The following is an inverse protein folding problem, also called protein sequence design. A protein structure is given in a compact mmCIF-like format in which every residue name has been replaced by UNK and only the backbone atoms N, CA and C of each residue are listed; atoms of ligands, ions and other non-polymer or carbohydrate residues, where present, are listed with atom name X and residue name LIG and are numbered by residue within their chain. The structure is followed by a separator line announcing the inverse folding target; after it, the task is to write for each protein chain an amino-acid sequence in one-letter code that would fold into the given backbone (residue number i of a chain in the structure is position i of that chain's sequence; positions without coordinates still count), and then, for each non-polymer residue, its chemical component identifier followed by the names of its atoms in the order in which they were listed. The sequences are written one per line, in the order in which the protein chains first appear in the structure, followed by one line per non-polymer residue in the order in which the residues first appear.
data_IF_245861995676
#
_entry.id   IF_245861995676
#
_cell.length_a   1.000
_cell.length_b   1.000
_cell.length_c   1.000
_cell.angle_alpha   90.00
_cell.angle_beta   90.00
_cell.angle_gamma   90.00
#
_symmetry.space_group_name_H-M   'P 1'
#
loop_
_entity.id
_entity.type
_entity.pdbx_description
1 polymer ?
#
# COMPACT_ATOMS: atom_id res chain seq x y z
N UNK A 1 -0.18 3.82 -20.15
CA UNK A 1 0.35 4.79 -19.16
C UNK A 1 -0.47 4.00 -17.59
N UNK A 2 -0.18 3.79 -16.45
CA UNK A 2 -0.82 3.21 -15.15
C UNK A 2 -0.96 4.72 -14.46
N UNK A 3 -1.78 5.05 -13.66
CA UNK A 3 -1.97 6.11 -12.54
C UNK A 3 -2.77 5.62 -11.43
N UNK A 4 -1.97 6.23 -10.44
CA UNK A 4 -2.81 5.78 -8.93
C UNK A 4 -3.60 7.17 -8.34
N UNK A 5 -5.07 7.01 -8.68
CA UNK A 5 -6.15 7.96 -8.14
C UNK A 5 -6.00 7.44 -6.50
N UNK A 6 -6.75 8.27 -5.99
CA UNK A 6 -7.18 8.39 -4.31
C UNK A 6 -7.83 8.93 -4.27
N UNK A 7 -8.97 8.58 -3.17
CA UNK A 7 -10.28 9.56 -2.79
C UNK A 7 -10.28 9.20 -1.41
N UNK A 8 -10.22 10.45 -0.47
CA UNK A 8 -10.95 10.56 1.23
C UNK A 8 -12.03 10.64 1.35
N UNK A 9 -12.16 9.63 2.47
CA UNK A 9 -13.32 9.44 2.50
C UNK A 9 -13.64 10.40 4.23
N UNK A 10 -15.06 9.93 4.41
CA UNK A 10 -15.18 11.11 5.78
C UNK A 10 -14.89 10.29 6.88
N UNK A 11 -14.51 8.92 7.43
CA UNK A 11 -14.27 8.23 8.51
C UNK A 11 -12.72 7.95 8.37
N UNK A 12 -11.60 8.85 7.66
CA UNK A 12 -10.25 8.51 7.59
C UNK A 12 -9.43 7.28 7.24
N UNK A 13 -10.71 6.90 5.97
CA UNK A 13 -9.97 6.10 4.94
C UNK A 13 -9.78 6.51 3.87
N UNK A 14 -8.71 6.10 3.16
CA UNK A 14 -8.23 6.74 1.73
C UNK A 14 -8.47 5.52 1.08
N UNK A 15 -8.84 5.54 -0.44
CA UNK A 15 -9.29 4.57 -1.40
C UNK A 15 -8.48 4.76 -2.62
N UNK A 16 -7.21 3.80 -2.53
CA UNK A 16 -6.04 4.07 -4.12
C UNK A 16 -6.59 3.35 -4.76
N UNK A 17 -7.16 3.68 -6.27
CA UNK A 17 -7.15 2.61 -7.44
C UNK A 17 -5.97 2.70 -8.38
N UNK A 18 -6.16 1.87 -9.05
CA UNK A 18 -4.90 1.44 -10.01
C UNK A 18 -5.37 1.75 -11.32
N UNK A 19 -5.29 2.49 -12.20
CA UNK A 19 -5.90 3.30 -13.36
C UNK A 19 -5.09 2.85 -14.66
N UNK A 20 -5.37 2.66 -15.61
CA UNK A 20 -5.35 2.32 -17.14
C UNK A 20 -6.02 2.31 -18.01
N UNK A 21 -6.24 3.16 -18.79
CA UNK A 21 -7.03 3.29 -20.04
C UNK A 21 -8.58 3.18 -19.75
N UNK A 22 -8.48 4.06 -18.66
CA UNK A 22 -9.88 4.57 -17.85
C UNK A 22 -10.39 3.12 -17.13
N UNK A 23 -9.81 2.01 -17.06
CA UNK A 23 -10.25 0.62 -16.34
C UNK A 23 -9.61 0.60 -14.93
N UNK A 24 -10.09 0.39 -14.08
CA UNK A 24 -9.83 -0.10 -12.80
C UNK A 24 -9.05 -1.30 -13.04
N UNK A 25 -7.72 -1.46 -12.16
CA UNK A 25 -6.69 -3.15 -12.22
C UNK A 25 -6.61 -3.30 -10.98
N UNK A 26 -6.90 -2.12 -9.73
CA UNK A 26 -6.75 -2.57 -8.16
C UNK A 26 -6.98 -1.62 -7.40
N UNK A 27 -7.51 -1.95 -6.09
CA UNK A 27 -7.58 -1.11 -5.26
C UNK A 27 -6.68 -1.55 -3.64
N UNK A 28 -6.82 -0.33 -3.44
CA UNK A 28 -6.38 -0.87 -1.89
C UNK A 28 -6.79 0.57 -0.79
N UNK A 29 -7.41 -0.20 0.28
CA UNK A 29 -7.51 0.92 1.23
C UNK A 29 -6.48 1.02 2.53
N UNK A 30 -6.11 2.65 2.84
CA UNK A 30 -6.03 2.86 3.88
C UNK A 30 -6.72 3.72 5.29
N UNK A 31 -6.04 3.00 6.20
CA UNK A 31 -6.81 3.64 7.19
C UNK A 31 -6.31 4.69 8.13
N UNK A 32 -6.58 5.43 8.23
CA UNK A 32 -5.81 6.33 9.21
C UNK A 32 -6.27 6.77 10.50
N UNK A 33 -6.72 6.03 11.14
CA UNK A 33 -7.67 6.42 12.24
C UNK A 33 -7.26 5.79 13.63
N UNK A 34 -5.60 5.66 12.99
CA UNK A 34 -5.01 5.25 14.28
C UNK A 34 -3.41 5.91 14.25
N UNK A 35 -3.06 6.20 14.72
CA UNK A 35 -1.26 6.43 14.88
C UNK A 35 -0.37 5.99 14.00
N UNK A 36 -0.67 4.50 13.32
CA UNK A 36 0.11 4.13 12.28
C UNK A 36 -0.94 4.42 10.91
N UNK A 37 -0.37 3.94 9.77
CA UNK A 37 -1.00 3.94 8.79
C UNK A 37 -1.08 2.77 8.50
N UNK A 38 -2.73 1.91 8.21
CA UNK A 38 -2.56 0.60 7.84
C UNK A 38 -3.52 0.31 7.02
N UNK A 39 -2.85 -0.54 5.99
CA UNK A 39 -4.08 -0.88 4.78
C UNK A 39 -4.49 -1.91 4.92
N UNK A 40 -5.50 -1.75 5.23
CA UNK A 40 -6.57 -2.97 5.40
C UNK A 40 -7.29 -3.87 4.30
N UNK A 41 -7.16 -3.59 3.07
CA UNK A 41 -7.83 -4.49 2.29
C UNK A 41 -6.53 -4.28 0.74
N UNK A 42 -6.52 -5.29 -0.04
CA UNK A 42 -5.81 -4.73 -1.36
C UNK A 42 -6.86 -5.94 -1.97
N UNK A 43 -7.08 -5.35 -3.40
CA UNK A 43 -6.93 -5.96 -4.79
C UNK A 43 -6.30 -5.48 -5.93
N UNK A 44 -5.95 -6.76 -6.73
CA UNK A 44 -5.51 -6.22 -8.06
C UNK A 44 -5.32 -7.02 -9.17
N UNK A 45 -5.85 -7.37 -10.31
CA UNK A 45 -5.44 -8.05 -11.41
C UNK A 45 -4.17 -9.27 -11.11
N UNK A 46 -4.37 -10.46 -11.12
CA UNK A 46 -3.39 -11.54 -10.87
C UNK A 46 -2.17 -11.25 -12.02
N UNK A 47 -3.12 -11.02 -13.15
CA UNK A 47 -1.96 -11.25 -14.22
C UNK A 47 -0.92 -9.50 -14.58
N UNK A 48 -1.80 -8.81 -13.27
CA UNK A 48 -0.81 -7.31 -13.25
C UNK A 48 0.26 -7.16 -11.32
N UNK A 49 1.02 -8.18 -11.47
CA UNK A 49 1.28 -8.00 -9.87
C UNK A 49 2.15 -6.71 -9.28
N UNK A 50 2.68 -6.35 -10.29
CA UNK A 50 3.16 -5.16 -10.52
C UNK A 50 2.62 -3.95 -9.65
N UNK A 51 1.14 -3.74 -9.86
CA UNK A 51 0.04 -2.79 -9.54
C UNK A 51 -0.28 -3.18 -7.79
N UNK A 52 0.21 -4.10 -7.27
CA UNK A 52 0.47 -4.58 -5.64
C UNK A 52 1.02 -3.28 -5.10
N UNK A 53 2.94 -3.63 -5.89
CA UNK A 53 3.52 -2.92 -5.04
C UNK A 53 3.15 -1.09 -5.50
N UNK A 54 2.57 -0.36 -6.60
CA UNK A 54 1.82 0.44 -6.92
C UNK A 54 0.96 1.24 -5.65
N UNK A 55 0.63 0.15 -5.31
CA UNK A 55 -0.89 0.84 -4.97
C UNK A 55 -0.35 1.17 -3.20
N UNK A 56 0.74 -0.06 -2.81
CA UNK A 56 0.86 0.18 -1.46
C UNK A 56 2.39 1.38 -1.19
N UNK A 57 3.00 1.60 -2.31
CA UNK A 57 3.77 3.00 -2.13
C UNK A 57 2.85 4.21 -2.38
N UNK A 58 1.84 4.28 -3.21
CA UNK A 58 1.09 5.15 -2.95
C UNK A 58 0.50 5.14 -2.08
N UNK A 59 -0.36 4.43 -1.53
CA UNK A 59 -0.70 4.60 -0.11
C UNK A 59 0.12 5.19 1.08
N UNK A 60 1.32 4.67 1.04
CA UNK A 60 2.18 5.04 2.40
C UNK A 60 3.09 6.14 1.56
N UNK A 61 2.89 6.89 0.48
CA UNK A 61 3.53 8.23 0.52
C UNK A 61 2.52 9.06 0.56
N UNK A 62 1.37 8.74 0.32
CA UNK A 62 0.37 9.74 1.07
C UNK A 62 0.40 9.72 2.32
N UNK A 63 0.27 8.73 3.04
CA UNK A 63 0.43 8.39 4.66
C UNK A 63 1.32 9.74 5.10
N UNK A 64 3.22 9.39 4.41
CA UNK A 64 3.73 9.82 5.13
C UNK A 64 3.07 11.53 4.68
N UNK A 65 3.17 12.21 3.67
CA UNK A 65 2.18 13.65 3.43
C UNK A 65 1.73 14.18 4.90
N UNK A 66 1.01 12.73 5.50
CA UNK A 66 0.37 13.52 6.82
C UNK A 66 0.71 13.09 7.76
N UNK A 67 2.25 12.96 7.54
CA UNK A 67 3.08 12.73 9.01
C UNK A 67 3.25 11.47 9.76
N UNK A 68 2.83 10.53 8.82
CA UNK A 68 2.59 9.09 9.34
C UNK A 68 3.84 8.42 9.39
N UNK A 69 4.79 7.99 10.17
CA UNK A 69 6.03 7.35 10.38
C UNK A 69 5.52 5.66 9.87
N UNK A 70 5.00 5.34 10.81
CA UNK A 70 5.17 3.57 10.63
C UNK A 70 3.75 3.14 9.73
N UNK A 71 3.81 1.87 8.86
CA UNK A 71 2.89 1.27 7.89
C UNK A 71 3.10 -0.12 8.84
N UNK A 72 1.68 -0.08 8.75
CA UNK A 72 1.02 -1.71 8.68
C UNK A 72 0.22 -2.37 7.15
N UNK A 73 0.33 -3.19 7.33
CA UNK A 73 0.00 -3.76 6.18
C UNK A 73 -1.00 -4.98 6.67
N UNK A 74 -2.50 -5.65 6.54
CA UNK A 74 -3.03 -6.61 7.15
C UNK A 74 -3.21 -7.68 5.72
N UNK A 75 -2.60 -7.86 5.09
CA UNK A 75 -2.96 -8.13 3.30
C UNK A 75 -2.14 -9.43 3.40
N UNK A 76 -2.24 -11.01 4.25
CA UNK A 76 -1.48 -11.41 3.51
C UNK A 76 -1.10 -12.45 2.45
N UNK A 77 -2.23 -12.21 1.14
CA UNK A 77 -1.96 -12.75 0.05
C UNK A 77 -1.22 -12.20 -0.51
N UNK A 78 -0.41 -10.73 -0.08
CA UNK A 78 0.97 -10.72 -0.76
C UNK A 78 2.09 -9.97 0.25
N UNK A 79 2.31 -11.66 0.38
CA UNK A 79 3.10 -11.57 1.52
C UNK A 79 4.61 -11.75 1.64
N UNK A 80 4.70 -12.08 -0.07
CA UNK A 80 6.17 -12.01 -0.75
C UNK A 80 6.66 -10.71 -1.14
N UNK A 81 5.73 -10.14 -1.44
CA UNK A 81 5.88 -8.55 -1.82
C UNK A 81 6.18 -7.51 -0.23
N UNK A 82 5.27 -7.81 0.59
CA UNK A 82 5.88 -7.23 1.45
C UNK A 82 6.88 -7.22 1.96
N UNK A 83 7.64 -8.84 2.17
CA UNK A 83 9.17 -8.69 3.06
C UNK A 83 9.59 -8.28 2.04
N UNK A 84 10.14 -8.12 0.85
CA UNK A 84 10.93 -7.62 -0.45
C UNK A 84 10.62 -6.13 -0.33
N UNK A 85 9.56 -5.63 -0.21
CA UNK A 85 9.46 -4.23 0.68
C UNK A 85 10.22 -3.69 1.64
N UNK A 86 10.00 -4.79 2.91
CA UNK A 86 11.24 -4.18 3.52
C UNK A 86 10.53 -4.59 5.06
N UNK A 87 9.03 -4.71 5.65
CA UNK A 87 7.70 -5.34 5.83
C UNK A 87 8.74 -6.35 7.07
N UNK A 88 8.49 -5.96 8.07
CA UNK A 88 8.68 -7.43 9.30
C UNK A 88 7.23 -7.93 9.93
N UNK A 89 7.28 -9.44 9.65
CA UNK A 89 5.81 -10.08 9.85
C UNK A 89 6.04 -9.97 11.85
N UNK A 90 4.55 -9.45 12.03
CA UNK A 90 4.52 -9.63 13.71
C UNK A 90 3.30 -9.99 13.59
N UNK A 91 2.87 -11.20 14.41
CA UNK A 91 1.75 -11.73 14.26
C UNK A 91 1.14 -12.07 12.86
N UNK A 92 -0.22 -11.52 12.54
CA UNK A 92 -1.19 -11.60 11.66
C UNK A 92 -0.74 -10.19 10.67
N UNK A 93 0.11 -9.56 10.70
CA UNK A 93 0.27 -8.69 10.01
C UNK A 93 1.30 -8.40 9.92
N UNK A 94 1.89 -6.82 9.06
CA UNK A 94 3.21 -6.31 8.56
C UNK A 94 3.47 -5.26 9.23
N UNK A 95 4.74 -4.68 9.39
CA UNK A 95 4.57 -3.44 10.05
C UNK A 95 6.48 -3.19 9.35
N UNK A 96 6.54 -1.84 9.39
CA UNK A 96 7.52 -1.55 8.26
C UNK A 96 7.46 0.43 8.93
N UNK A 97 8.97 1.13 8.82
CA UNK A 97 8.91 2.56 8.99
C UNK A 97 8.41 2.54 7.65
N UNK A 98 8.24 3.72 7.37
CA UNK A 98 7.02 4.04 5.70
C UNK A 98 8.73 4.19 4.88
N UNK A 99 9.25 5.34 5.61
CA UNK A 99 10.92 5.59 4.29
C UNK A 99 11.31 4.04 3.72
N UNK A 100 11.78 3.21 4.65
CA UNK A 100 11.75 1.88 4.29
C UNK A 100 11.00 1.72 3.07
N UNK A 101 9.39 1.26 3.48
CA UNK A 101 8.64 0.64 2.33
C UNK A 101 8.93 1.59 0.80
N UNK A 102 9.06 3.11 1.11
CA UNK A 102 9.10 3.66 0.02
C UNK A 102 10.09 3.98 -0.40
N UNK A 103 11.23 3.05 0.08
CA UNK A 103 12.91 3.18 -0.71
C UNK A 103 13.20 1.96 -1.22
N UNK A 104 12.10 0.52 -0.37
CA UNK A 104 12.20 -0.24 -0.84
C UNK A 104 12.10 -0.76 -2.32
N UNK A 105 12.51 -1.89 -2.61
CA UNK A 105 12.33 -2.03 -4.36
C UNK A 105 12.56 -3.54 -4.59
N UNK A 106 11.94 -4.13 -5.23
CA UNK A 106 12.41 -5.90 -5.64
C UNK A 106 13.02 -5.99 -6.60
N UNK A 107 13.60 -4.74 -7.47
CA UNK A 107 14.72 -4.85 -8.23
C UNK A 107 15.98 -4.33 -7.39
N UNK A 108 16.11 -4.04 -6.23
CA UNK A 108 17.67 -3.13 -5.31
C UNK A 108 18.09 -4.49 -4.75
N UNK A 109 19.17 -4.32 -5.14
CA UNK A 109 19.80 -5.51 -5.37
C UNK A 109 20.75 -4.88 -3.82
#
# INVERSE_FOLDING_TARGET
MIFFKHTVNSDNTVLFEAIEKDEMYGSCTLDLSSKNAVVKSIYYDSDKPYMAEGLIKSAFNYAASKNYYMGVCECEKIDSLLLRLGFGKDENRYISDIPTILTGSCCKK
#
